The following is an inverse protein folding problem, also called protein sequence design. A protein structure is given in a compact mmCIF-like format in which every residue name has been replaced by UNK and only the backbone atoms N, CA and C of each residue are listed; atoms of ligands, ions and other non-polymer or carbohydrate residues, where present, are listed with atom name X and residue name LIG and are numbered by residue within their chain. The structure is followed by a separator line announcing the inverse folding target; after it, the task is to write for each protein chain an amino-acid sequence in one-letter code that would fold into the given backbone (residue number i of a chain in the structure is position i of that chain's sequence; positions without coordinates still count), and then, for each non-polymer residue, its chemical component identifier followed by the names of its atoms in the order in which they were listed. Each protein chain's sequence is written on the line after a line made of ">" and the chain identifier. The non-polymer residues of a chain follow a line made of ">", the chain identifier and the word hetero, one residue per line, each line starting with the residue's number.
data_IF_735198356898
#
_entry.id   IF_735198356898
#
_cell.length_a   1.000
_cell.length_b   1.000
_cell.length_c   1.000
_cell.angle_alpha   90.00
_cell.angle_beta   90.00
_cell.angle_gamma   90.00
#
_symmetry.space_group_name_H-M   'P 1'
#
loop_
_entity.id
_entity.type
_entity.pdbx_description
1 polymer ?
#
# COMPACT_ATOMS: atom_id res chain seq x y z
N UNK A 1 9.14 0.58 -1.17
CA UNK A 1 8.22 1.88 -2.25
C UNK A 1 9.47 2.92 -2.70
N UNK A 2 9.39 3.07 -3.78
CA UNK A 2 9.86 4.59 -4.10
C UNK A 2 9.44 5.63 -3.90
N UNK A 3 9.60 6.26 -2.79
CA UNK A 3 8.45 7.50 -2.09
C UNK A 3 8.45 8.96 -2.85
N UNK A 4 9.88 8.88 -3.41
CA UNK A 4 10.29 10.13 -4.15
C UNK A 4 9.23 9.77 -5.01
N UNK A 5 9.58 9.05 -6.15
CA UNK A 5 9.10 8.46 -7.46
C UNK A 5 7.18 8.64 -7.25
N UNK A 6 6.98 8.15 -5.98
CA UNK A 6 5.46 8.24 -5.77
C UNK A 6 4.79 9.40 -5.18
N UNK A 7 5.32 10.27 -4.27
CA UNK A 7 5.28 11.98 -4.56
C UNK A 7 5.39 12.70 -5.54
N UNK A 8 6.07 12.46 -6.49
CA UNK A 8 6.28 13.13 -7.93
C UNK A 8 5.53 12.65 -9.07
N UNK A 9 4.71 11.59 -9.06
CA UNK A 9 4.01 10.83 -9.42
C UNK A 9 2.09 11.86 -9.19
N UNK A 10 2.11 11.47 -8.11
CA UNK A 10 0.49 11.31 -7.22
C UNK A 10 0.16 12.75 -6.42
N UNK A 11 1.38 13.31 -5.77
CA UNK A 11 1.26 14.62 -4.98
C UNK A 11 1.34 15.88 -6.00
N UNK A 12 0.13 15.92 -6.46
CA UNK A 12 0.00 17.28 -7.10
C UNK A 12 0.39 18.69 -7.17
N UNK A 13 -0.88 18.60 -5.96
CA UNK A 13 -0.35 19.99 -4.75
C UNK A 13 0.96 20.33 -4.28
N UNK A 14 2.04 19.22 -4.02
CA UNK A 14 3.41 19.19 -3.34
C UNK A 14 2.59 19.81 -1.67
N UNK A 15 1.92 19.33 -1.09
CA UNK A 15 1.52 19.12 -0.01
C UNK A 15 2.16 18.42 1.13
N UNK A 16 2.67 16.94 0.67
CA UNK A 16 3.57 16.18 1.20
C UNK A 16 2.53 15.09 1.76
N UNK A 17 1.30 15.09 1.32
CA UNK A 17 0.28 14.50 1.67
C UNK A 17 -0.67 14.06 0.27
N UNK A 18 -1.49 12.90 0.71
CA UNK A 18 -2.32 12.25 -0.79
C UNK A 18 -3.86 12.37 -0.64
N UNK A 19 -4.30 13.59 -0.95
CA UNK A 19 -6.07 13.50 -1.13
C UNK A 19 -6.58 12.48 -1.89
N UNK A 20 -8.31 12.30 -1.83
CA UNK A 20 -9.07 11.32 -2.28
C UNK A 20 -8.49 11.46 -4.10
N UNK A 21 -8.53 12.68 -4.67
CA UNK A 21 -8.58 12.80 -5.92
C UNK A 21 -7.06 12.68 -6.35
N UNK A 22 -5.91 12.63 -5.55
CA UNK A 22 -4.32 12.30 -6.10
C UNK A 22 -3.99 10.63 -6.07
N UNK A 23 -4.76 10.38 -4.88
CA UNK A 23 -5.05 8.63 -4.51
C UNK A 23 -5.70 8.16 -5.74
N UNK A 24 -6.82 8.32 -6.50
CA UNK A 24 -7.53 8.14 -7.40
C UNK A 24 -7.32 7.74 -8.53
N UNK A 25 -5.77 8.08 -9.03
CA UNK A 25 -4.92 8.09 -10.06
C UNK A 25 -3.74 6.92 -9.84
N UNK A 26 -3.85 6.40 -8.63
CA UNK A 26 -2.78 4.99 -8.27
C UNK A 26 -3.02 3.88 -8.95
N UNK A 27 -2.42 3.27 -9.28
CA UNK A 27 -2.67 1.93 -10.37
C UNK A 27 -1.91 0.76 -9.13
N UNK A 28 -0.71 1.14 -9.08
CA UNK A 28 0.09 0.28 -7.93
C UNK A 28 1.14 0.98 -6.85
N UNK A 29 1.79 0.55 -6.19
CA UNK A 29 2.68 0.54 -4.97
C UNK A 29 4.30 -0.03 -5.66
N UNK A 30 4.68 0.26 -6.64
CA UNK A 30 5.86 -0.43 -7.27
C UNK A 30 7.42 -0.17 -5.92
N UNK A 31 7.84 -1.50 -5.78
CA UNK A 31 7.67 -2.78 -6.87
C UNK A 31 6.35 -3.94 -6.14
N UNK A 32 5.67 -3.01 -4.94
CA UNK A 32 4.22 -4.01 -4.82
C UNK A 32 3.04 -3.79 -5.64
N UNK A 33 2.31 -4.93 -6.17
CA UNK A 33 1.42 -4.88 -7.12
C UNK A 33 0.31 -3.84 -6.42
N UNK A 34 -1.27 -3.80 -6.56
CA UNK A 34 -2.33 -3.31 -6.06
C UNK A 34 -2.35 -4.61 -5.10
N UNK A 35 -3.38 -4.61 -3.63
CA UNK A 35 -3.41 -5.35 -2.64
C UNK A 35 -5.01 -6.51 -3.30
N UNK A 36 -4.47 -7.43 -3.47
CA UNK A 36 -5.66 -8.54 -3.72
C UNK A 36 -6.77 -8.83 -2.85
N UNK A 37 -6.56 -7.73 -1.73
CA UNK A 37 -7.99 -8.54 -0.79
C UNK A 37 -9.29 -7.60 -1.56
N UNK A 38 -10.41 -9.03 -1.30
CA UNK A 38 -11.29 -8.48 -2.33
C UNK A 38 -12.26 -7.20 -1.52
N UNK A 39 -11.69 -6.77 -0.58
CA UNK A 39 -12.38 -5.45 -0.18
C UNK A 39 -11.57 -3.96 -1.36
N UNK A 40 -10.64 -4.48 -1.66
CA UNK A 40 -9.68 -3.39 -2.49
C UNK A 40 -9.77 -3.84 -3.96
N UNK A 41 -10.73 -4.46 -4.41
CA UNK A 41 -11.35 -4.88 -5.93
C UNK A 41 -12.38 -4.15 -6.56
N UNK A 42 -12.49 -3.75 -7.60
CA UNK A 42 -13.72 -3.67 -8.63
C UNK A 42 -13.35 -2.05 -8.53
N UNK A 43 -14.45 -1.32 -9.28
CA UNK A 43 -14.62 0.37 -9.59
C UNK A 43 -14.48 1.46 -8.56
N UNK A 44 -14.56 0.91 -7.51
CA UNK A 44 -14.47 1.99 -6.23
C UNK A 44 -12.94 1.60 -4.87
N UNK A 45 -12.46 1.05 -5.85
CA UNK A 45 -10.89 0.06 -5.29
C UNK A 45 -10.20 1.36 -4.52
N UNK A 46 -9.82 2.23 -4.89
CA UNK A 46 -8.99 3.35 -4.87
C UNK A 46 -9.74 4.24 -3.35
N UNK A 47 -10.98 4.73 -3.90
CA UNK A 47 -12.08 5.36 -2.87
C UNK A 47 -12.02 4.44 -1.49
N UNK A 48 -12.35 2.89 -1.67
CA UNK A 48 -11.91 1.91 -0.06
C UNK A 48 -10.66 1.67 0.14
N UNK A 49 -9.59 1.71 -0.36
CA UNK A 49 -8.44 1.81 0.39
C UNK A 49 -8.20 3.09 0.81
N UNK A 50 -8.28 4.10 0.00
CA UNK A 50 -8.20 5.82 0.89
C UNK A 50 -8.75 5.50 2.28
N UNK A 51 -10.49 5.08 2.31
CA UNK A 51 -11.12 5.20 3.39
C UNK A 51 -10.24 4.16 4.77
N UNK A 52 -9.68 3.33 4.44
CA UNK A 52 -9.64 2.01 4.80
C UNK A 52 -7.68 2.97 5.85
N UNK A 53 -7.78 3.44 4.48
CA UNK A 53 -5.76 4.41 5.32
C UNK A 53 -6.48 5.95 6.06
N UNK A 54 -7.13 6.41 5.54
CA UNK A 54 -6.89 7.92 6.30
C UNK A 54 -8.24 7.55 7.36
N UNK A 55 -7.07 7.06 8.61
CA UNK A 55 -7.80 6.78 9.74
C UNK A 55 -8.09 7.76 10.81
N UNK A 56 -7.45 9.19 10.41
CA UNK A 56 -8.27 10.54 11.34
C UNK A 56 -9.20 10.96 11.14
N UNK A 57 -9.73 10.28 9.33
CA UNK A 57 -10.89 11.05 8.46
C UNK A 57 -10.81 11.86 8.09
N UNK A 58 -9.72 12.84 8.21
CA UNK A 58 -9.61 14.24 7.37
C UNK A 58 -9.25 14.89 5.92
N UNK A 59 -9.27 13.58 5.24
CA UNK A 59 -9.42 13.59 4.00
C UNK A 59 -8.14 13.71 3.33
N UNK A 60 -6.97 13.48 3.92
CA UNK A 60 -5.82 13.14 3.32
C UNK A 60 -4.83 11.92 3.62
N UNK A 61 -4.13 11.15 3.54
CA UNK A 61 -3.17 10.24 3.79
C UNK A 61 -1.88 11.08 3.83
N UNK A 62 -1.19 11.07 5.21
CA UNK A 62 0.00 11.23 5.43
C UNK A 62 0.75 9.96 5.35
N UNK A 63 1.94 10.24 5.73
CA UNK A 63 3.44 8.94 5.15
C UNK A 63 2.62 8.09 6.54
N UNK A 64 2.71 8.41 7.73
CA UNK A 64 2.03 7.57 8.63
C UNK A 64 1.17 6.86 8.62
N UNK A 65 -0.15 6.84 7.94
CA UNK A 65 -1.10 6.30 7.55
C UNK A 65 -0.60 5.80 5.97
N UNK A 66 0.27 6.26 5.05
CA UNK A 66 0.08 5.42 3.96
C UNK A 66 0.77 4.14 4.10
N UNK A 67 1.86 3.78 4.77
CA UNK A 67 2.93 3.18 5.51
C UNK A 67 2.09 2.02 5.55
N UNK A 68 1.20 1.68 6.27
CA UNK A 68 -0.43 0.94 6.83
C UNK A 68 0.05 0.12 5.74
N UNK A 69 -0.55 0.57 4.34
CA UNK A 69 -0.49 -0.23 3.46
C UNK A 69 0.51 -1.61 3.20
N UNK A 70 1.33 -2.02 3.88
CA UNK A 70 2.46 -3.00 4.26
C UNK A 70 1.87 -4.01 4.67
N UNK A 71 0.63 -3.54 5.72
CA UNK A 71 -0.62 -4.49 6.50
C UNK A 71 -0.95 -5.49 5.32
N UNK A 72 -1.44 -4.87 4.46
CA UNK A 72 -2.01 -5.79 3.39
C UNK A 72 -1.09 -6.71 2.43
N UNK A 73 0.12 -6.57 2.28
CA UNK A 73 0.97 -7.67 1.38
C UNK A 73 1.68 -8.26 2.47
N UNK A 74 1.50 -9.79 1.82
CA UNK A 74 1.79 -11.28 2.53
C UNK A 74 3.09 -10.49 2.93
N UNK A 75 3.80 -11.16 3.75
CA UNK A 75 4.87 -10.97 4.16
C UNK A 75 6.14 -11.96 3.39
N UNK A 76 7.12 -11.66 2.31
CA UNK A 76 7.46 -12.21 1.60
C UNK A 76 8.32 -13.51 1.79
N UNK A 77 8.81 -13.26 3.68
CA UNK A 77 9.26 -14.88 3.87
C UNK A 77 8.22 -15.78 4.35
N UNK A 78 6.83 -15.53 4.47
CA UNK A 78 5.60 -16.10 4.74
C UNK A 78 5.76 -17.88 4.02
N UNK A 79 6.61 -17.92 3.26
CA UNK A 79 5.99 -19.01 1.78
C UNK A 79 8.16 -19.76 2.22
N UNK A 80 8.84 -19.04 3.21
CA UNK A 80 9.83 -19.65 2.36
C UNK A 80 10.08 -21.04 3.48
N UNK A 81 11.00 -21.66 2.76
CA UNK A 81 11.07 -23.10 2.89
C UNK A 81 11.99 -23.29 4.47
N UNK A 82 11.48 -23.56 5.50
CA UNK A 82 12.15 -23.64 6.43
C UNK A 82 12.89 -25.14 6.56
N UNK A 83 14.55 -24.85 6.16
CA UNK A 83 15.55 -26.20 6.12
C UNK A 83 14.69 -27.38 6.88
N UNK A 84 15.01 -28.45 6.59
CA UNK A 84 14.83 -29.63 7.28
C UNK A 84 15.84 -30.01 8.44
N UNK A 85 15.38 -30.36 9.53
CA UNK A 85 16.71 -30.27 10.40
C UNK A 85 17.07 -31.62 9.68
N UNK A 86 18.63 -31.65 9.59
CA UNK A 86 19.09 -32.33 9.11
C UNK A 86 19.40 -33.53 10.27
N UNK A 87 18.42 -34.79 10.07
CA UNK A 87 19.07 -35.67 11.05
C UNK A 87 20.15 -36.37 10.64
N UNK A 88 21.68 -35.67 11.18
CA UNK A 88 22.42 -37.20 10.96
C UNK A 88 22.41 -38.27 11.99
N UNK A 89 22.50 -39.45 11.58
CA UNK A 89 22.90 -40.72 12.15
C UNK A 89 24.29 -40.63 12.68
#
# INVERSE_FOLDING_TARGET
>A
MDWEGFYKTYDSNKNNTFELNEFLKVTDFAPYPWPDDRQFQGKDKNTKLFKYLDENNDGKLTEDEFVKIYTLFPNPCANWPHKPKWKFW
#
